data_IF_581115105779
#
_entry.id   IF_581115105779
#
_cell.length_a   1.000
_cell.length_b   1.000
_cell.length_c   1.000
_cell.angle_alpha   90.00
_cell.angle_beta   90.00
_cell.angle_gamma   90.00
#
_symmetry.space_group_name_H-M   'P 1'
#
loop_
_entity.id
_entity.type
_entity.pdbx_description
1 polymer ?
#
# COMPACT_ATOMS: atom_id res chain seq x y z
N UNK A 1 -5.94 17.63 24.88
CA UNK A 1 -4.92 16.90 23.92
C UNK A 1 -4.41 15.33 24.67
N UNK A 2 -4.74 14.18 23.17
CA UNK A 2 -4.55 12.80 23.84
C UNK A 2 -3.36 12.74 24.15
N UNK A 3 -2.29 12.17 25.38
CA UNK A 3 -0.79 12.15 25.79
C UNK A 3 -0.59 10.45 24.89
N UNK A 4 -0.08 10.54 23.84
CA UNK A 4 0.04 9.36 23.05
C UNK A 4 1.52 8.94 24.33
N UNK A 5 1.22 7.45 25.00
CA UNK A 5 2.41 7.16 25.66
C UNK A 5 2.76 5.96 24.42
N UNK A 6 4.40 5.78 24.38
CA UNK A 6 5.41 4.70 23.85
C UNK A 6 4.69 3.82 24.50
N UNK A 7 4.06 2.50 23.93
CA UNK A 7 3.72 1.26 24.52
C UNK A 7 4.86 0.31 24.05
N UNK A 8 6.08 0.11 25.24
CA UNK A 8 6.49 -0.61 24.90
C UNK A 8 6.20 -2.41 24.57
N UNK A 9 6.40 -2.75 23.22
CA UNK A 9 6.09 -3.68 22.80
C UNK A 9 7.25 -4.88 22.87
N UNK A 10 7.19 -6.16 23.72
CA UNK A 10 7.67 -7.17 23.68
C UNK A 10 7.70 -7.92 22.51
N UNK A 11 8.72 -9.15 22.04
CA UNK A 11 8.78 -9.99 21.00
C UNK A 11 7.28 -10.17 21.06
N UNK A 12 6.65 -10.99 22.28
CA UNK A 12 5.31 -11.27 22.39
C UNK A 12 4.28 -10.43 21.89
N UNK A 13 4.47 -9.49 22.37
CA UNK A 13 3.40 -8.96 22.12
C UNK A 13 3.35 -8.47 20.15
N UNK A 14 4.85 -7.93 19.86
CA UNK A 14 4.52 -8.18 18.21
C UNK A 14 3.77 -8.98 17.46
N UNK A 15 4.55 -10.92 18.26
CA UNK A 15 3.83 -11.72 17.85
C UNK A 15 2.19 -12.04 18.00
N UNK A 16 1.83 -11.47 19.35
CA UNK A 16 0.25 -11.49 19.47
C UNK A 16 -0.40 -10.83 18.46
N UNK A 17 0.04 -9.44 18.55
CA UNK A 17 -0.74 -8.04 17.43
C UNK A 17 -0.58 -8.79 16.06
N UNK A 18 0.59 -9.51 15.35
CA UNK A 18 0.12 -9.94 14.85
C UNK A 18 -0.59 -11.59 14.18
N UNK A 19 -0.99 -11.63 15.05
CA UNK A 19 -1.57 -13.37 14.96
C UNK A 19 -3.26 -12.65 15.37
N UNK A 20 -3.75 -11.71 16.12
CA UNK A 20 -4.78 -11.31 16.00
C UNK A 20 -5.09 -10.30 14.64
N UNK A 21 -4.34 -9.90 14.39
CA UNK A 21 -4.55 -9.12 12.64
C UNK A 21 -4.49 -10.53 11.39
N UNK A 22 -3.68 -11.35 11.74
CA UNK A 22 -3.95 -12.47 10.62
C UNK A 22 -5.38 -13.33 11.47
N UNK A 23 -5.86 -13.45 12.31
CA UNK A 23 -7.68 -13.68 12.73
C UNK A 23 -8.03 -13.17 12.12
N UNK A 24 -8.11 -12.05 12.38
CA UNK A 24 -9.21 -11.39 12.12
C UNK A 24 -9.02 -11.00 10.20
N UNK A 25 -8.32 -11.36 9.53
CA UNK A 25 -8.46 -11.29 8.01
C UNK A 25 -9.13 -12.47 7.60
N UNK A 26 -8.81 -13.56 8.62
CA UNK A 26 -9.28 -14.96 7.78
C UNK A 26 -10.93 -15.58 8.66
N UNK A 27 -10.94 -14.70 9.29
CA UNK A 27 -11.92 -15.14 10.70
C UNK A 27 -13.40 -13.99 9.96
N UNK A 28 -13.21 -12.73 10.15
CA UNK A 28 -13.88 -11.48 9.58
C UNK A 28 -14.53 -10.60 8.67
N UNK A 29 -13.08 -11.07 7.28
CA UNK A 29 -13.61 -10.98 6.03
C UNK A 29 -14.35 -12.07 5.30
N UNK A 30 -15.86 -11.58 4.63
CA UNK A 30 -16.40 -12.44 3.93
C UNK A 30 -14.90 -12.87 2.68
N UNK A 31 -14.91 -14.14 2.42
CA UNK A 31 -14.44 -14.45 1.05
C UNK A 31 -14.55 -13.62 -0.26
N UNK A 32 -15.92 -13.19 -0.28
CA UNK A 32 -16.51 -12.09 -1.42
C UNK A 32 -15.52 -11.00 -1.60
N UNK A 33 -14.81 -10.64 -0.91
CA UNK A 33 -14.07 -9.28 -1.18
C UNK A 33 -13.04 -9.38 -1.86
N UNK A 34 -12.11 -10.67 -1.47
CA UNK A 34 -10.86 -10.63 -2.09
C UNK A 34 -10.54 -12.71 -3.02
N UNK A 35 -10.07 -12.84 -3.55
CA UNK A 35 -9.98 -13.88 -4.35
C UNK A 35 -8.87 -15.20 -3.42
N UNK A 36 -9.01 -15.99 -3.53
CA UNK A 36 -8.34 -17.17 -2.67
C UNK A 36 -6.92 -17.76 -2.62
N UNK A 37 -6.77 -16.85 -3.91
CA UNK A 37 -4.96 -16.71 -4.54
C UNK A 37 -4.65 -16.05 -3.43
N UNK A 38 -5.36 -14.56 -3.53
CA UNK A 38 -4.99 -13.40 -2.57
C UNK A 38 -4.90 -13.61 -0.99
N UNK A 39 -5.65 -14.50 -0.50
CA UNK A 39 -6.17 -15.17 1.01
C UNK A 39 -4.68 -15.80 1.33
N UNK A 40 -4.58 -16.77 -0.12
CA UNK A 40 -3.31 -18.23 -0.08
C UNK A 40 -1.93 -17.32 0.03
N UNK A 41 -1.64 -16.23 -0.60
CA UNK A 41 -0.61 -15.89 -0.62
C UNK A 41 -0.38 -14.63 0.83
N UNK A 42 -1.22 -14.50 1.42
CA UNK A 42 -1.19 -13.47 2.49
C UNK A 42 -1.40 -14.28 3.79
N UNK A 43 -2.29 -15.60 3.61
CA UNK A 43 -1.35 -16.44 4.56
C UNK A 43 0.23 -16.98 4.77
N UNK A 44 0.71 -17.38 3.83
CA UNK A 44 2.06 -17.79 3.29
C UNK A 44 3.07 -16.88 3.96
N UNK A 45 2.21 -15.64 3.75
CA UNK A 45 3.64 -14.34 4.15
C UNK A 45 3.16 -13.71 5.71
N UNK A 46 1.85 -13.94 6.23
CA UNK A 46 1.99 -13.62 7.90
C UNK A 46 3.05 -14.79 8.07
N UNK A 47 2.66 -16.37 8.24
CA UNK A 47 3.29 -17.71 8.28
C UNK A 47 5.05 -17.21 8.64
N UNK A 48 5.28 -17.10 7.09
CA UNK A 48 6.98 -16.74 7.00
C UNK A 48 7.47 -15.55 8.30
N UNK A 49 6.82 -14.49 8.04
CA UNK A 49 6.97 -13.45 9.03
C UNK A 49 6.85 -13.43 10.19
N UNK A 50 6.10 -14.55 11.02
CA UNK A 50 6.27 -14.55 12.20
C UNK A 50 6.93 -15.68 12.53
N UNK A 51 7.22 -16.78 11.96
CA UNK A 51 8.54 -17.62 11.57
C UNK A 51 9.75 -16.68 11.85
N UNK A 52 10.23 -15.36 11.07
CA UNK A 52 11.40 -14.86 11.32
C UNK A 52 11.75 -14.11 11.97
N UNK A 53 10.60 -13.84 12.74
CA UNK A 53 10.26 -12.96 14.01
C UNK A 53 10.72 -13.82 15.41
N UNK A 54 10.12 -14.77 15.41
CA UNK A 54 10.57 -16.20 16.35
C UNK A 54 11.81 -16.46 16.67
N UNK A 55 12.39 -16.77 14.93
CA UNK A 55 13.96 -16.63 15.08
C UNK A 55 14.97 -15.63 15.08
N UNK A 56 14.06 -14.49 15.59
CA UNK A 56 14.75 -13.18 15.23
C UNK A 56 15.28 -13.26 17.21
N UNK A 57 16.69 -12.74 16.99
CA UNK A 57 17.29 -11.96 18.36
C UNK A 57 16.66 -10.51 18.56
N UNK A 58 15.26 -10.02 19.22
CA UNK A 58 15.56 -8.84 19.69
C UNK A 58 15.39 -8.58 20.63
N UNK A 59 16.17 -6.97 21.09
CA UNK A 59 16.42 -6.26 22.05
C UNK A 59 15.33 -6.06 22.87
N UNK A 60 15.52 -6.86 24.02
CA UNK A 60 14.28 -6.56 25.06
C UNK A 60 15.00 -6.32 26.80
N UNK A 61 14.81 -5.55 27.81
CA UNK A 61 13.45 -4.13 27.38
C UNK A 61 13.88 -3.25 26.69
N UNK A 62 13.52 -2.84 25.71
CA UNK A 62 13.77 -1.31 25.08
C UNK A 62 14.06 -0.41 25.90
N UNK A 63 15.05 0.64 25.24
CA UNK A 63 14.89 2.26 26.14
C UNK A 63 13.75 2.89 25.78
N UNK A 64 13.38 3.96 26.68
CA UNK A 64 12.17 4.62 26.76
C UNK A 64 11.11 5.05 25.42
N UNK A 65 12.38 5.85 24.67
CA UNK A 65 12.17 6.10 23.01
C UNK A 65 12.26 5.23 21.82
N UNK A 66 12.15 3.81 22.33
CA UNK A 66 12.20 3.01 21.07
C UNK A 66 11.28 2.30 20.96
N UNK A 67 10.09 1.42 20.27
CA UNK A 67 9.27 0.79 19.46
C UNK A 67 9.82 0.22 18.35
N UNK A 68 9.08 -1.68 18.60
CA UNK A 68 9.34 -2.06 17.52
C UNK A 68 7.53 -1.48 17.29
N UNK A 69 7.76 -1.31 15.78
CA UNK A 69 6.27 -1.57 14.96
C UNK A 69 6.07 -2.43 13.77
N UNK A 70 5.44 -2.96 13.13
CA UNK A 70 5.36 -3.80 11.83
C UNK A 70 4.30 -3.12 11.08
N UNK A 71 4.13 -3.71 9.90
CA UNK A 71 3.35 -3.06 9.00
C UNK A 71 3.69 -3.69 7.53
N UNK A 72 2.52 -4.28 7.01
CA UNK A 72 2.78 -4.53 5.64
C UNK A 72 1.87 -3.84 4.21
N UNK A 73 2.65 -3.67 2.96
CA UNK A 73 1.86 -3.33 2.00
C UNK A 73 1.89 -4.05 1.07
N UNK A 74 1.24 -3.77 -0.05
CA UNK A 74 0.94 -4.88 -1.54
C UNK A 74 2.71 -5.46 -2.25
N UNK A 75 4.14 -4.90 -1.40
CA UNK A 75 5.36 -5.13 -1.85
C UNK A 75 5.84 -6.21 -0.55
N UNK A 76 5.95 -5.59 0.56
CA UNK A 76 6.63 -6.26 1.22
C UNK A 76 5.82 -6.35 2.98
N UNK A 77 6.10 -6.91 3.81
CA UNK A 77 6.36 -7.61 5.47
C UNK A 77 7.25 -6.77 5.87
N UNK A 78 7.33 -5.80 7.17
CA UNK A 78 8.23 -5.45 7.70
C UNK A 78 8.07 -5.28 9.27
N UNK A 79 9.11 -5.68 9.98
CA UNK A 79 9.60 -5.47 11.11
C UNK A 79 10.54 -4.04 11.11
N UNK A 80 9.72 -3.23 12.12
CA UNK A 80 10.90 -1.67 11.84
C UNK A 80 10.68 -1.49 13.92
N UNK A 81 12.02 -1.23 13.63
CA UNK A 81 12.91 -0.34 15.17
C UNK A 81 12.69 1.30 15.29
N UNK A 82 11.82 1.73 15.85
CA UNK A 82 11.26 2.96 15.57
C UNK A 82 12.12 3.88 17.07
N UNK A 83 12.65 4.95 16.54
CA UNK A 83 12.86 6.17 17.97
C UNK A 83 12.16 6.93 17.19
N UNK A 84 11.45 7.91 18.88
CA UNK A 84 10.64 9.04 18.94
C UNK A 84 11.22 10.39 19.96
N UNK A 85 11.37 11.15 19.41
CA UNK A 85 12.06 12.47 20.49
C UNK A 85 10.10 12.79 21.13
N UNK A 86 11.28 12.76 22.57
CA UNK A 86 9.85 12.52 23.50
C UNK A 86 10.19 14.35 24.24
N UNK A 87 9.42 14.79 24.44
CA UNK A 87 9.61 15.72 25.44
C UNK A 87 10.12 15.70 26.77
N UNK A 88 10.64 16.51 28.06
CA UNK A 88 10.69 16.35 29.38
C UNK A 88 9.23 15.59 30.06
N UNK A 89 7.98 16.19 29.31
CA UNK A 89 7.09 16.00 30.07
C UNK A 89 6.52 13.91 29.24
N UNK A 90 7.04 13.31 28.52
CA UNK A 90 6.63 12.42 27.98
C UNK A 90 5.95 12.18 26.90
N UNK A 91 6.13 13.44 25.91
CA UNK A 91 5.06 13.61 25.31
C UNK A 91 5.61 13.24 23.88
N UNK A 92 5.56 12.39 22.81
CA UNK A 92 5.50 12.28 21.62
C UNK A 92 5.67 13.89 21.03
N UNK A 93 7.17 13.72 20.29
CA UNK A 93 7.13 15.19 19.20
C UNK A 93 7.19 14.53 17.94
N UNK A 94 8.06 13.84 17.50
CA UNK A 94 7.89 13.03 15.98
C UNK A 94 9.06 11.64 16.43
N UNK A 95 8.88 10.72 15.22
CA UNK A 95 9.62 9.60 14.70
C UNK A 95 10.34 10.69 14.05
N UNK A 96 12.32 10.36 14.39
CA UNK A 96 13.18 10.65 13.51
C UNK A 96 14.30 9.92 13.26
N UNK A 97 14.36 8.53 14.02
CA UNK A 97 15.20 7.36 13.11
C UNK A 97 13.94 6.30 12.98
N UNK A 98 14.26 4.99 11.82
CA UNK A 98 13.33 3.78 11.67
C UNK A 98 14.58 3.24 10.99
N UNK A 99 14.43 2.04 11.86
CA UNK A 99 15.12 0.99 11.55
C UNK A 99 14.77 -0.26 10.64
N UNK A 100 14.49 -0.89 9.56
CA UNK A 100 14.26 -2.37 9.17
C UNK A 100 14.82 -3.00 9.97
N UNK A 101 14.15 -3.98 10.74
CA UNK A 101 14.77 -5.19 11.29
C UNK A 101 14.87 -6.21 10.20
N UNK A 102 13.47 -6.79 10.14
CA UNK A 102 12.91 -7.58 9.23
C UNK A 102 12.06 -6.85 8.17
N UNK A 103 12.54 -7.93 6.96
CA UNK A 103 11.59 -7.48 5.33
C UNK A 103 11.31 -8.48 4.81
N UNK A 104 10.52 -8.92 4.71
CA UNK A 104 10.11 -9.82 3.78
C UNK A 104 9.41 -9.54 2.33
N UNK A 105 9.72 -9.57 1.36
CA UNK A 105 9.32 -9.36 -0.20
C UNK A 105 7.80 -9.93 -0.61
N UNK A 106 6.71 -9.55 -0.95
CA UNK A 106 5.82 -9.86 -1.02
C UNK A 106 6.10 -10.86 -2.57
N UNK A 107 6.02 -11.82 -2.97
CA UNK A 107 6.06 -12.01 -4.52
C UNK A 107 5.88 -11.38 -5.45
N UNK A 108 6.07 -11.41 -6.96
CA UNK A 108 6.05 -10.69 -7.53
C UNK A 108 6.19 -11.33 -9.23
N UNK A 109 4.26 -11.86 -9.26
CA UNK A 109 4.36 -12.48 -10.91
C UNK A 109 4.37 -12.01 -11.92
N UNK A 110 4.82 -12.79 -12.50
CA UNK A 110 4.57 -12.08 -14.58
C UNK A 110 2.74 -12.12 -14.54
N UNK A 111 2.93 -11.53 -16.00
CA UNK A 111 1.26 -10.94 -16.48
C UNK A 111 0.88 -12.74 -16.87
N UNK A 112 1.89 -13.77 -17.24
CA UNK A 112 1.51 -14.94 -17.12
C UNK A 112 1.18 -15.86 -15.65
N UNK A 113 1.71 -15.93 -15.01
CA UNK A 113 1.97 -16.05 -13.58
C UNK A 113 0.51 -15.94 -12.84
N UNK A 114 0.03 -14.36 -13.04
CA UNK A 114 -1.21 -14.13 -12.40
C UNK A 114 -2.08 -14.69 -13.42
N UNK A 115 -2.17 -14.37 -14.58
CA UNK A 115 -3.12 -15.46 -15.27
C UNK A 115 -3.67 -16.28 -15.20
N UNK A 116 -2.69 -17.93 -14.83
CA UNK A 116 -2.55 -18.92 -14.48
C UNK A 116 -3.21 -18.78 -13.23
N UNK A 117 -2.84 -18.35 -12.17
CA UNK A 117 -3.56 -18.38 -10.83
C UNK A 117 -4.58 -18.25 -10.78
N UNK A 118 -5.20 -17.06 -11.01
CA UNK A 118 -7.14 -16.83 -11.79
C UNK A 118 -7.31 -17.39 -12.61
N UNK A 119 -6.69 -18.28 -13.32
CA UNK A 119 -7.68 -18.88 -14.38
C UNK A 119 -8.12 -17.77 -15.10
N UNK A 120 -7.28 -17.04 -15.59
CA UNK A 120 -7.56 -16.37 -16.92
C UNK A 120 -6.62 -15.79 -18.22
N UNK A 121 -6.97 -15.13 -19.27
CA UNK A 121 -6.23 -14.63 -20.28
C UNK A 121 -4.98 -14.38 -19.99
N UNK A 122 -3.53 -14.24 -20.11
CA UNK A 122 -2.63 -13.14 -20.22
C UNK A 122 -2.93 -12.41 -20.65
N UNK A 123 -3.56 -12.09 -21.89
CA UNK A 123 -4.19 -10.88 -23.04
C UNK A 123 -4.86 -9.68 -22.41
N UNK A 124 -5.73 -10.76 -21.12
CA UNK A 124 -6.51 -9.98 -20.31
C UNK A 124 -5.69 -9.30 -19.47
N UNK A 125 -4.74 -9.86 -18.30
CA UNK A 125 -3.94 -9.14 -17.67
C UNK A 125 -3.35 -7.79 -18.52
N UNK A 126 -2.65 -8.40 -19.60
CA UNK A 126 -1.73 -7.34 -20.02
C UNK A 126 -2.86 -5.82 -20.45
N UNK A 127 -3.93 -6.03 -20.78
CA UNK A 127 -4.98 -5.03 -20.94
C UNK A 127 -5.45 -4.53 -19.50
N UNK A 128 -5.21 -4.99 -18.63
CA UNK A 128 -6.11 -4.22 -17.32
C UNK A 128 -4.42 -3.43 -16.90
N UNK A 129 -3.39 -3.76 -17.14
CA UNK A 129 -2.05 -3.11 -16.98
C UNK A 129 -2.23 -1.91 -17.49
N UNK A 130 -2.41 -2.29 -19.18
CA UNK A 130 -2.28 -1.07 -19.95
C UNK A 130 -3.30 0.21 -19.45
N UNK A 131 -4.42 -0.23 -19.01
CA UNK A 131 -5.52 0.37 -18.52
C UNK A 131 -5.49 0.82 -16.90
N UNK A 132 -4.04 0.95 -16.58
CA UNK A 132 -4.18 0.92 -15.15
C UNK A 132 -4.86 0.56 -14.12
N UNK A 133 -5.49 -0.88 -14.53
CA UNK A 133 -6.40 -1.10 -13.40
C UNK A 133 -5.46 -2.21 -12.48
N UNK A 134 -4.36 -2.71 -13.17
CA UNK A 134 -3.56 -3.44 -11.55
C UNK A 134 -2.48 -2.43 -11.58
N UNK A 135 -2.92 -1.67 -9.81
CA UNK A 135 -1.67 -0.41 -9.89
C UNK A 135 -0.56 -1.12 -8.98
N UNK A 136 -0.81 -2.43 -8.08
CA UNK A 136 0.45 -3.07 -7.61
C UNK A 136 1.56 -3.72 -8.38
N UNK A 137 1.44 -3.36 -9.79
CA UNK A 137 2.26 -3.61 -10.51
C UNK A 137 3.19 -3.02 -11.09
N UNK A 138 4.09 -3.15 -11.82
CA UNK A 138 5.61 -2.19 -12.13
C UNK A 138 6.45 -3.30 -13.31
N UNK A 139 6.97 -2.23 -13.66
CA UNK A 139 7.91 -2.99 -14.83
C UNK A 139 9.28 -3.28 -14.13
N UNK A 140 9.81 -4.42 -14.50
CA UNK A 140 11.21 -4.55 -14.78
C UNK A 140 11.51 -5.51 -15.78
N UNK A 141 12.58 -4.18 -16.49
CA UNK A 141 13.07 -4.35 -17.68
C UNK A 141 11.67 -4.53 -18.97
N UNK A 142 12.00 -5.62 -19.49
CA UNK A 142 10.38 -5.70 -20.67
C UNK A 142 9.33 -6.43 -20.07
N UNK A 143 9.45 -6.54 -18.77
CA UNK A 143 8.29 -7.73 -17.88
C UNK A 143 7.82 -7.00 -16.63
N UNK A 144 6.40 -7.09 -16.74
CA UNK A 144 5.43 -6.71 -15.70
C UNK A 144 5.34 -7.39 -14.29
N UNK A 145 5.44 -7.09 -13.71
CA UNK A 145 5.47 -8.02 -12.33
C UNK A 145 4.24 -7.16 -11.91
N UNK A 146 3.92 -8.24 -11.21
CA UNK A 146 2.03 -8.08 -10.45
C UNK A 146 2.08 -8.55 -8.60
N UNK A 147 2.04 -7.84 -7.87
CA UNK A 147 2.04 -8.25 -6.26
C UNK A 147 1.32 -9.24 -6.19
N UNK A 148 1.18 -10.73 -5.88
CA UNK A 148 0.33 -11.63 -5.25
C UNK A 148 -0.44 -11.13 -4.39
N UNK A 149 -0.69 -10.08 -3.73
CA UNK A 149 -1.29 -9.76 -2.95
C UNK A 149 -2.64 -8.37 -4.02
N UNK A 150 -2.82 -8.97 -5.40
CA UNK A 150 -3.61 -8.09 -6.30
C UNK A 150 -5.01 -9.44 -6.19
N UNK A 151 -5.66 -8.17 -6.41
CA UNK A 151 -7.25 -8.99 -7.22
C UNK A 151 -7.61 -9.11 -8.35
N UNK A 152 -8.06 -9.38 -8.64
CA UNK A 152 -9.30 -9.10 -9.62
C UNK A 152 -9.44 -8.01 -10.14
N UNK A 153 -9.30 -6.66 -11.45
CA UNK A 153 -9.92 -5.67 -11.02
C UNK A 153 -11.49 -5.95 -11.59
N UNK A 154 -12.24 -4.34 -10.04
CA UNK A 154 -13.23 -4.43 -10.68
C UNK A 154 -13.90 -3.63 -11.53
N UNK A 155 -15.02 -4.01 -12.03
CA UNK A 155 -15.86 -2.82 -12.98
C UNK A 155 -15.77 -1.36 -12.85
N UNK A 156 -15.23 -0.30 -14.19
CA UNK A 156 -15.26 0.64 -13.75
C UNK A 156 -13.78 1.02 -13.42
N UNK A 157 -13.63 2.50 -13.38
CA UNK A 157 -12.30 2.55 -12.41
C UNK A 157 -12.52 3.41 -10.88
N UNK A 158 -11.30 2.78 -10.57
CA UNK A 158 -11.64 3.24 -8.48
C UNK A 158 -10.71 4.18 -8.92
N UNK A 159 -10.62 5.46 -7.51
CA UNK A 159 -9.81 6.38 -6.91
C UNK A 159 -8.29 5.68 -7.04
N UNK A 160 -7.59 6.32 -6.98
CA UNK A 160 -6.29 6.09 -6.70
C UNK A 160 -5.51 7.07 -5.93
N UNK A 161 -4.53 6.88 -4.95
CA UNK A 161 -3.08 7.63 -4.44
C UNK A 161 -1.68 6.31 -4.80
N UNK A 162 -0.90 7.24 -4.88
CA UNK A 162 0.26 6.75 -4.93
C UNK A 162 1.23 7.62 -4.13
N UNK A 163 1.98 7.21 -3.34
CA UNK A 163 3.37 7.47 -2.95
C UNK A 163 4.57 8.06 -3.71
N UNK A 164 5.09 8.90 -3.78
CA UNK A 164 6.70 9.74 -4.78
C UNK A 164 7.34 9.61 -3.64
N UNK A 165 8.49 8.44 -4.33
CA UNK A 165 9.98 8.36 -3.18
C UNK A 165 10.38 9.93 -3.46
N UNK A 166 11.51 10.15 -2.78
CA UNK A 166 12.12 11.39 -2.65
C UNK A 166 13.32 11.63 -4.27
N UNK A 167 14.11 10.47 -4.50
CA UNK A 167 14.99 10.08 -5.41
C UNK A 167 13.87 9.07 -6.50
N UNK A 168 13.68 9.71 -7.45
CA UNK A 168 13.23 9.07 -8.99
C UNK A 168 13.35 9.07 -10.10
N UNK A 169 14.32 7.93 -10.50
CA UNK A 169 14.65 7.25 -11.63
C UNK A 169 13.82 7.17 -12.96
N UNK A 170 13.81 7.32 -13.90
CA UNK A 170 13.61 6.68 -15.22
C UNK A 170 11.72 7.40 -15.71
N UNK A 171 11.76 8.63 -15.29
CA UNK A 171 10.86 9.69 -15.62
C UNK A 171 10.66 10.03 -16.69
N UNK A 172 9.58 9.47 -17.73
CA UNK A 172 9.57 10.80 -18.90
C UNK A 172 9.46 12.66 -18.89
N UNK A 173 10.33 13.07 -19.54
CA UNK A 173 10.59 14.64 -19.56
C UNK A 173 9.62 15.29 -19.01
N UNK A 174 8.49 14.89 -20.41
CA UNK A 174 7.38 15.53 -19.76
C UNK A 174 6.54 15.76 -18.64
N UNK A 175 6.50 14.48 -17.86
CA UNK A 175 5.92 13.91 -16.50
C UNK A 175 6.75 14.50 -15.36
N UNK A 176 8.43 14.59 -15.25
CA UNK A 176 9.12 14.92 -14.61
C UNK A 176 9.09 16.14 -13.35
N UNK A 177 8.61 17.63 -14.21
CA UNK A 177 8.62 18.40 -13.63
C UNK A 177 7.10 18.13 -12.39
N UNK A 178 6.30 17.89 -13.19
CA UNK A 178 5.08 17.39 -12.37
C UNK A 178 5.00 16.33 -10.68
N UNK A 179 6.30 15.12 -10.86
CA UNK A 179 6.10 14.60 -10.05
C UNK A 179 7.25 14.38 -9.15
N UNK A 180 8.38 15.51 -9.79
CA UNK A 180 10.10 15.40 -8.45
C UNK A 180 9.33 16.57 -7.86
N UNK A 181 8.50 17.24 -7.55
CA UNK A 181 7.66 18.24 -6.85
C UNK A 181 6.73 17.48 -6.03
N UNK A 182 6.49 16.57 -5.86
CA UNK A 182 5.77 15.38 -5.54
C UNK A 182 5.71 14.29 -4.40
N UNK A 183 5.24 14.15 -2.96
CA UNK A 183 5.26 12.96 -2.86
C UNK A 183 4.50 12.20 -1.94
N UNK A 184 2.99 12.86 -3.11
CA UNK A 184 2.15 11.93 -3.21
C UNK A 184 0.94 12.47 -4.40
N UNK A 185 0.97 11.64 -5.17
CA UNK A 185 -0.48 12.23 -6.23
C UNK A 185 -1.56 10.83 -6.11
N UNK A 186 -3.22 12.11 -5.82
CA UNK A 186 -4.49 11.29 -6.25
C UNK A 186 -4.74 11.13 -7.36
N UNK A 187 -5.46 10.58 -7.76
CA UNK A 187 -6.51 10.35 -9.10
C UNK A 187 -7.80 10.13 -8.96
N UNK A 188 -8.91 10.81 -8.54
CA UNK A 188 -10.01 10.98 -8.48
C UNK A 188 -11.05 11.14 -9.52
N UNK A 189 -11.99 9.92 -9.99
CA UNK A 189 -12.59 10.27 -11.18
C UNK A 189 -13.76 11.02 -10.77
N UNK A 190 -14.16 11.97 -11.88
CA UNK A 190 -15.32 12.68 -11.84
C UNK A 190 -17.20 12.54 -11.36
N UNK A 191 -17.32 12.32 -10.74
CA UNK A 191 -18.55 11.91 -10.40
C UNK A 191 -20.00 12.10 -11.27
N UNK A 192 -19.58 13.45 -11.67
CA UNK A 192 -20.63 14.08 -12.34
C UNK A 192 -20.25 14.13 -14.00
N UNK A 193 -19.17 13.83 -14.70
CA UNK A 193 -18.39 13.56 -15.84
C UNK A 193 -17.97 12.21 -15.81
N UNK A 194 -18.80 11.36 -16.48
CA UNK A 194 -18.08 10.10 -16.95
C UNK A 194 -16.79 10.14 -17.80
N UNK A 195 -15.61 9.67 -17.30
CA UNK A 195 -14.51 9.70 -18.30
C UNK A 195 -13.55 10.72 -17.98
N UNK A 196 -13.73 11.73 -17.04
CA UNK A 196 -13.07 12.92 -16.58
C UNK A 196 -12.58 12.43 -15.27
N UNK A 197 -11.00 12.71 -15.27
CA UNK A 197 -10.03 12.32 -13.52
C UNK A 197 -9.85 13.63 -13.08
N UNK A 198 -9.73 13.95 -12.33
CA UNK A 198 -8.81 14.70 -11.45
C UNK A 198 -7.30 14.33 -10.65
N UNK A 199 -6.22 14.81 -11.43
CA UNK A 199 -5.31 14.33 -10.34
C UNK A 199 -4.74 15.57 -9.66
N UNK A 200 -4.48 15.27 -8.72
CA UNK A 200 -4.10 16.24 -7.52
C UNK A 200 -2.85 15.81 -7.16
N UNK A 201 -1.51 16.65 -6.96
CA UNK A 201 -0.46 16.49 -6.43
C UNK A 201 0.31 17.09 -5.48
N UNK A 202 0.60 16.48 -3.91
CA UNK A 202 0.82 16.93 -2.75
C UNK A 202 2.22 16.69 -2.60
N UNK A 203 2.93 18.16 -2.01
CA UNK A 203 4.30 18.05 -1.50
C UNK A 203 4.33 17.37 0.11
N UNK A 204 5.48 17.02 0.46
CA UNK A 204 6.08 16.61 1.50
C UNK A 204 5.00 16.94 2.60
N UNK A 205 4.61 18.21 2.81
CA UNK A 205 4.00 18.91 3.56
C UNK A 205 2.31 18.57 3.54
N UNK A 206 2.48 18.04 2.64
CA UNK A 206 0.49 18.01 2.06
C UNK A 206 0.06 19.17 1.44
N UNK A 207 0.85 19.98 1.30
CA UNK A 207 0.23 21.18 0.37
C UNK A 207 -0.02 20.79 -1.35
N UNK A 208 -1.61 20.70 -1.60
CA UNK A 208 -1.28 20.73 -3.11
C UNK A 208 -0.73 21.74 -3.89
N UNK A 209 0.16 21.05 -4.44
CA UNK A 209 1.02 21.90 -5.61
C UNK A 209 0.04 21.77 -7.01
N UNK A 210 -0.28 21.31 -7.00
CA UNK A 210 -0.68 20.98 -8.46
C UNK A 210 -2.22 20.38 -8.51
N UNK A 211 -2.93 20.20 -9.97
CA UNK A 211 -4.18 19.82 -9.72
C UNK A 211 -4.37 20.31 -11.61
N UNK A 212 -5.12 19.17 -12.11
CA UNK A 212 -5.07 19.01 -13.54
C UNK A 212 -6.59 18.13 -13.86
N UNK A 213 -7.17 18.09 -14.62
CA UNK A 213 -8.43 17.76 -14.91
C UNK A 213 -7.98 16.60 -16.72
N UNK A 214 -8.26 15.45 -16.30
CA UNK A 214 -7.74 15.06 -17.68
C UNK A 214 -8.84 13.93 -18.22
N UNK A 215 -8.54 13.57 -19.62
CA UNK A 215 -9.28 12.79 -20.04
C UNK A 215 -8.99 10.84 -19.68
N UNK A 216 -9.61 9.90 -20.52
CA UNK A 216 -9.63 8.65 -19.84
C UNK A 216 -7.84 8.08 -20.62
N UNK A 217 -7.76 8.87 -21.52
CA UNK A 217 -6.07 8.95 -22.26
C UNK A 217 -5.36 8.99 -21.84
N UNK A 218 -5.42 10.63 -20.98
CA UNK A 218 -4.22 11.20 -20.54
C UNK A 218 -4.33 10.73 -19.14
N UNK A 219 -5.52 10.12 -18.11
CA UNK A 219 -5.21 9.85 -17.06
C UNK A 219 -4.93 7.96 -17.19
N UNK A 220 -4.99 7.16 -18.36
CA UNK A 220 -3.95 6.23 -18.37
C UNK A 220 -2.23 6.27 -19.17
N UNK A 221 -2.18 7.53 -19.61
CA UNK A 221 -1.07 8.03 -20.03
C UNK A 221 -0.20 8.18 -19.33
N UNK A 222 -0.88 8.99 -17.90
CA UNK A 222 0.10 9.80 -16.57
C UNK A 222 0.26 8.31 -15.77
N UNK A 223 -0.73 8.23 -15.09
CA UNK A 223 -0.97 6.88 -14.32
C UNK A 223 -0.06 5.44 -15.06
N UNK A 224 -0.12 5.10 -16.28
CA UNK A 224 0.88 4.40 -16.87
C UNK A 224 2.60 4.84 -16.70
N UNK A 225 2.88 5.52 -16.43
CA UNK A 225 4.23 6.32 -16.07
C UNK A 225 4.57 5.76 -14.48
N UNK A 226 3.58 6.16 -13.56
CA UNK A 226 3.71 6.25 -12.03
C UNK A 226 3.68 4.40 -11.88
N UNK A 227 2.70 3.74 -12.66
CA UNK A 227 3.00 1.90 -12.40
C UNK A 227 3.82 1.44 -12.78
N UNK A 228 4.66 1.72 -13.79
CA UNK A 228 5.86 0.98 -14.71
C UNK A 228 6.58 1.67 -13.71
N UNK A 229 6.48 2.69 -12.73
CA UNK A 229 8.18 3.01 -12.01
C UNK A 229 8.02 2.58 -10.84
N UNK A 230 8.97 1.13 -10.35
CA UNK A 230 9.20 0.28 -9.28
C UNK A 230 9.08 0.77 -8.08
N UNK A 231 9.94 1.90 -7.87
CA UNK A 231 9.98 3.22 -6.84
C UNK A 231 8.13 3.72 -6.05
N UNK A 232 7.60 4.14 -7.94
CA UNK A 232 6.51 4.86 -7.30
C UNK A 232 5.70 3.42 -6.33
N UNK A 233 5.00 3.91 -5.42
CA UNK A 233 4.13 2.94 -4.63
C UNK A 233 2.51 2.87 -4.48
N UNK A 234 1.79 2.30 -5.36
CA UNK A 234 0.20 2.36 -4.56
C UNK A 234 0.19 2.02 -3.30
N UNK A 235 -1.05 3.18 -2.96
CA UNK A 235 -1.44 3.32 -1.21
C UNK A 235 -3.10 3.05 -1.46
N UNK A 236 -2.96 2.00 -0.17
CA UNK A 236 -4.31 1.78 -0.13
C UNK A 236 -4.97 3.44 -0.09
N UNK A 237 -6.61 3.54 -0.45
CA UNK A 237 -7.20 4.38 -0.03
C UNK A 237 -7.48 4.71 1.13
N UNK A 238 -7.55 3.79 2.11
CA UNK A 238 -7.85 4.02 3.69
C UNK A 238 -6.65 3.33 4.58
N UNK A 239 -5.72 3.88 4.19
CA UNK A 239 -4.30 3.90 4.54
C UNK A 239 -3.27 2.82 4.59
N UNK A 240 -3.91 1.70 5.20
CA UNK A 240 -3.25 0.28 4.98
C UNK A 240 -3.86 -0.78 4.17
N UNK A 241 -3.46 -1.56 3.66
CA UNK A 241 -3.77 -2.90 3.25
C UNK A 241 -5.25 -3.37 4.22
N UNK A 242 -4.84 -3.24 5.28
CA UNK A 242 -6.06 -3.93 6.59
C UNK A 242 -7.25 -2.69 6.39
N UNK A 243 -6.74 -1.35 6.39
CA UNK A 243 -8.10 -0.90 6.49
C UNK A 243 -8.92 -1.05 4.64
N UNK A 244 -8.00 -0.96 3.56
CA UNK A 244 -8.91 -1.63 2.48
C UNK A 244 -9.56 -2.50 2.54
N UNK A 245 -9.05 -4.04 3.32
CA UNK A 245 -9.71 -5.08 3.30
C UNK A 245 -10.61 -5.08 4.06
N UNK A 246 -10.99 -3.92 5.51
CA UNK A 246 -12.16 -3.67 5.92
C UNK A 246 -13.09 -3.30 5.60
N UNK A 247 -12.55 -2.06 5.03
CA UNK A 247 -13.96 -0.91 4.31
C UNK A 247 -14.72 -1.27 3.18
N UNK A 248 -14.30 -3.09 2.48
CA UNK A 248 -15.06 -3.61 1.70
C UNK A 248 -15.70 -4.40 2.34
N UNK A 249 -15.54 -4.67 3.14
CA UNK A 249 -16.66 -5.72 4.39
C UNK A 249 -17.84 -4.38 4.63
N UNK A 250 -17.79 -2.99 4.79
CA UNK A 250 -18.75 -2.04 4.96
C UNK A 250 -19.47 -1.58 3.91
N UNK A 251 -18.67 -1.75 2.66
CA UNK A 251 -19.49 -1.60 1.10
C UNK A 251 -20.81 -1.96 0.79
N UNK A 252 -20.94 -3.21 1.46
CA UNK A 252 -21.69 -4.28 1.60
C UNK A 252 -22.96 -4.00 2.87
N UNK A 253 -22.94 -2.93 3.60
CA UNK A 253 -23.72 -2.26 4.26
C UNK A 253 -23.93 -1.12 4.24
N UNK A 254 -25.02 -0.35 3.17
CA UNK A 254 -25.47 0.99 2.49
C UNK A 254 -24.73 1.75 2.57
N UNK A 255 -25.54 2.65 1.35
CA UNK A 255 -24.90 4.31 1.15
C UNK A 255 -24.58 4.65 2.81
N UNK A 256 -23.68 6.11 2.67
CA UNK A 256 -23.19 6.91 3.17
C UNK A 256 -22.16 6.53 4.18
N UNK A 257 -20.98 7.54 4.17
CA UNK A 257 -20.19 8.04 5.01
C UNK A 257 -19.27 8.59 4.96
N UNK A 258 -18.97 9.56 4.07
CA UNK A 258 -18.68 11.08 3.97
C UNK A 258 -18.24 11.25 5.71
N UNK A 259 -17.15 11.39 6.13
CA UNK A 259 -17.01 12.13 7.41
C UNK A 259 -15.83 13.29 7.11
N UNK A 260 -15.93 14.23 7.57
CA UNK A 260 -14.80 15.29 7.63
C UNK A 260 -13.62 15.36 8.43
#
# INVERSE_FOLDING_TARGET
MKNYYIIKRTKKDILDDIKKTSCCYFKNVKRESHSDEFFFALESLFREFMEKIEDTILIDPLPEEWEYSWRMDYYKFELLLMHYEINENKVLLRVDQVFTLIKIPVPMLTAEEFAMRHNIKAARVTQWIRRCKIRTAYKSGRTWRISALTDLPTRGYMDAVYEIPELLDEIPDKFYPLISKSSEVIICRDKDNIGMYEISLYNKKLECVQKMQCNTREREEFEGVLIANPKIKYKPIFGNVYSEIISLKYRGMGDGLYVE
#
